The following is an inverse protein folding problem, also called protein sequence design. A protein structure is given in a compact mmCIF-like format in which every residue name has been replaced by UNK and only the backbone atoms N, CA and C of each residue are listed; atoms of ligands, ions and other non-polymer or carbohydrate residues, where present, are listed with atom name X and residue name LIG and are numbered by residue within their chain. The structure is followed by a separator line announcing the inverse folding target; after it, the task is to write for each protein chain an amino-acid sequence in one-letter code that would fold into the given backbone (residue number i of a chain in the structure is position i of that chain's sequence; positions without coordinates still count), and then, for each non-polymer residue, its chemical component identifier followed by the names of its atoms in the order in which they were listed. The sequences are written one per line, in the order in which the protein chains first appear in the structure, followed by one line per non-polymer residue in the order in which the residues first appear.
data_IF_560223041137
#
_entry.id   IF_560223041137
#
_cell.length_a   1.000
_cell.length_b   1.000
_cell.length_c   1.000
_cell.angle_alpha   90.00
_cell.angle_beta   90.00
_cell.angle_gamma   90.00
#
_symmetry.space_group_name_H-M   'P 1'
#
loop_
_entity.id
_entity.type
_entity.pdbx_description
1 polymer ?
#
# COMPACT_ATOMS: atom_id res chain seq x y z
N UNK A 1 16.25 15.91 -0.45
CA UNK A 1 16.68 15.48 0.50
C UNK A 1 16.51 14.88 1.60
N UNK A 2 16.86 13.33 2.19
CA UNK A 2 16.45 12.45 2.49
C UNK A 2 16.51 12.90 3.86
N UNK A 3 14.56 12.95 4.61
CA UNK A 3 15.14 13.34 6.24
C UNK A 3 14.89 12.12 7.26
N UNK A 4 15.52 12.36 8.14
CA UNK A 4 15.86 11.09 9.12
C UNK A 4 14.93 10.89 10.52
N UNK A 5 14.63 9.44 9.91
CA UNK A 5 13.36 8.95 11.23
C UNK A 5 14.09 7.92 11.85
N UNK A 6 13.85 8.33 13.55
CA UNK A 6 14.89 7.57 14.55
C UNK A 6 13.98 6.47 15.28
N UNK A 7 14.42 5.22 14.86
CA UNK A 7 14.37 4.69 16.46
C UNK A 7 15.42 4.77 17.12
N UNK A 8 14.98 4.56 18.36
CA UNK A 8 16.42 5.04 19.75
C UNK A 8 16.54 3.97 20.78
N UNK A 9 17.70 3.17 20.84
CA UNK A 9 17.99 2.35 21.51
C UNK A 9 19.04 2.94 23.04
N UNK A 10 18.44 2.32 23.93
CA UNK A 10 19.95 3.32 25.41
C UNK A 10 20.51 2.01 25.92
N UNK A 11 21.46 2.22 26.41
CA UNK A 11 22.33 1.41 27.38
C UNK A 11 22.37 2.11 28.23
N UNK A 12 22.19 1.46 29.76
CA UNK A 12 22.59 2.23 30.84
C UNK A 12 23.82 2.00 31.39
N UNK A 13 24.71 2.28 31.98
CA UNK A 13 25.59 1.90 33.02
C UNK A 13 24.78 2.64 34.38
N UNK A 14 24.61 0.85 35.72
CA UNK A 14 24.36 2.10 36.90
C UNK A 14 25.39 2.97 37.85
N UNK A 15 25.55 3.21 37.92
CA UNK A 15 25.71 4.91 38.91
C UNK A 15 25.00 5.68 39.81
N UNK A 16 24.26 5.87 40.81
CA UNK A 16 23.25 6.81 41.40
C UNK A 16 22.46 8.16 40.99
N UNK A 17 21.50 8.11 41.14
CA UNK A 17 20.45 8.60 41.14
C UNK A 17 20.59 10.13 41.01
N UNK A 18 19.57 11.42 40.79
CA UNK A 18 17.97 10.82 40.38
C UNK A 18 17.58 11.58 38.74
N UNK A 19 16.13 10.85 38.46
CA UNK A 19 15.60 11.79 37.16
C UNK A 19 15.75 13.51 37.03
N UNK A 20 15.73 14.00 36.02
CA UNK A 20 14.54 14.73 35.71
C UNK A 20 13.90 14.91 33.62
N UNK A 21 12.79 14.55 33.36
CA UNK A 21 12.00 15.26 32.55
C UNK A 21 12.49 15.34 30.72
N UNK A 22 11.28 14.88 30.18
CA UNK A 22 11.34 14.83 28.86
C UNK A 22 11.26 16.48 28.46
N UNK A 23 11.96 16.87 27.88
CA UNK A 23 11.72 17.97 26.66
C UNK A 23 11.54 17.49 25.17
N UNK A 24 10.20 17.69 24.83
CA UNK A 24 9.60 17.63 23.62
C UNK A 24 10.51 18.75 22.81
N UNK A 25 10.85 18.10 21.62
CA UNK A 25 11.80 18.96 20.84
C UNK A 25 10.82 19.22 19.56
N UNK A 26 10.04 19.55 19.36
CA UNK A 26 9.63 20.07 18.07
C UNK A 26 10.29 21.04 16.85
N UNK A 27 10.92 20.48 16.07
CA UNK A 27 11.34 21.66 14.79
C UNK A 27 10.27 21.51 13.68
N UNK A 28 9.26 22.75 13.89
CA UNK A 28 8.44 23.34 12.67
C UNK A 28 9.93 23.82 11.59
N UNK A 29 10.37 22.44 10.45
CA UNK A 29 10.55 22.61 9.39
C UNK A 29 11.95 21.75 9.04
N UNK A 30 11.08 20.34 8.17
CA UNK A 30 11.66 19.45 7.96
C UNK A 30 11.24 18.15 8.22
N UNK A 31 10.06 17.71 9.02
CA UNK A 31 9.60 16.89 9.50
C UNK A 31 9.99 15.67 8.52
N UNK A 32 9.83 14.27 9.56
CA UNK A 32 9.60 12.92 9.12
C UNK A 32 8.26 12.48 8.17
N UNK A 33 8.39 12.63 7.00
CA UNK A 33 7.29 12.43 5.82
C UNK A 33 6.35 11.30 6.41
N UNK A 34 6.93 10.50 7.27
CA UNK A 34 6.59 8.95 7.36
C UNK A 34 6.26 9.01 8.95
N UNK A 35 6.08 10.24 9.52
CA UNK A 35 5.86 10.38 11.60
C UNK A 35 5.99 8.96 12.14
N UNK A 36 6.59 8.27 12.14
CA UNK A 36 7.21 7.12 13.36
C UNK A 36 8.28 7.25 13.78
N UNK A 37 8.06 7.80 15.30
CA UNK A 37 9.22 7.89 15.78
C UNK A 37 8.90 6.88 17.17
N UNK A 38 9.44 5.99 17.85
CA UNK A 38 9.52 5.28 18.84
C UNK A 38 11.09 5.16 19.64
N UNK A 39 10.47 5.26 20.40
CA UNK A 39 12.02 5.38 21.87
C UNK A 39 11.65 4.12 23.00
N UNK A 40 12.87 3.08 22.72
CA UNK A 40 12.81 1.78 23.74
C UNK A 40 13.49 2.14 24.85
N UNK A 41 12.96 1.18 26.10
CA UNK A 41 13.47 1.29 27.70
C UNK A 41 15.18 0.96 26.90
N UNK A 42 15.86 1.07 27.75
CA UNK A 42 16.92 0.98 28.63
C UNK A 42 17.47 -0.35 28.56
N UNK A 43 18.65 -0.96 28.06
CA UNK A 43 19.57 -2.16 28.70
C UNK A 43 20.90 -1.84 29.44
N UNK A 44 21.52 -2.91 30.33
CA UNK A 44 22.03 -2.54 30.84
C UNK A 44 23.71 -2.64 29.99
N UNK A 45 24.59 -2.07 30.52
CA UNK A 45 26.04 -1.68 29.77
C UNK A 45 26.19 -3.29 29.41
N UNK A 46 26.36 -2.85 27.63
CA UNK A 46 26.57 -4.21 27.32
C UNK A 46 26.82 -3.59 25.81
N UNK A 47 27.89 -4.30 24.87
CA UNK A 47 28.30 -4.13 24.37
C UNK A 47 27.46 -4.37 22.67
N UNK A 48 26.51 -5.86 22.98
CA UNK A 48 26.09 -6.25 21.84
C UNK A 48 24.33 -6.90 22.98
N UNK A 49 23.61 -6.28 22.12
CA UNK A 49 22.07 -6.46 22.28
C UNK A 49 21.44 -7.67 21.01
N UNK A 50 20.59 -7.81 21.92
CA UNK A 50 19.51 -9.56 21.34
C UNK A 50 18.36 -8.81 21.22
N UNK A 51 17.65 -8.01 20.43
CA UNK A 51 16.11 -7.22 20.30
C UNK A 51 15.02 -8.73 20.56
N UNK A 52 13.98 -8.86 21.37
CA UNK A 52 12.82 -10.44 21.42
C UNK A 52 12.22 -9.31 20.97
N UNK A 53 11.07 -9.77 20.71
CA UNK A 53 9.67 -9.47 20.79
C UNK A 53 8.72 -7.95 21.16
N UNK A 54 9.87 -7.68 22.18
CA UNK A 54 9.75 -6.49 23.24
C UNK A 54 11.16 -6.04 23.13
N UNK A 55 11.17 -4.18 22.22
CA UNK A 55 12.46 -4.11 23.00
C UNK A 55 12.07 -2.96 23.89
N UNK A 56 11.88 -3.33 25.23
CA UNK A 56 11.22 -2.84 26.25
C UNK A 56 10.02 -1.50 26.15
N UNK A 57 9.19 -2.20 26.08
CA UNK A 57 8.40 -1.21 25.52
C UNK A 57 7.59 -0.26 24.38
N UNK A 58 8.92 -0.89 23.36
CA UNK A 58 8.33 -1.05 21.53
C UNK A 58 8.24 -1.90 21.04
N UNK A 59 7.28 -2.50 20.88
CA UNK A 59 6.94 -4.15 19.86
C UNK A 59 8.09 -4.52 19.11
N UNK A 60 7.84 -5.12 18.56
CA UNK A 60 9.18 -6.03 17.44
C UNK A 60 8.39 -7.33 17.04
N UNK A 61 7.85 -7.41 15.64
CA UNK A 61 8.45 -5.99 14.62
C UNK A 61 7.59 -4.85 14.87
N UNK A 62 8.71 -3.67 14.61
CA UNK A 62 7.55 -2.46 13.90
C UNK A 62 6.74 -2.43 12.75
N UNK A 63 5.74 -1.96 12.85
CA UNK A 63 4.50 -1.57 12.08
C UNK A 63 4.25 -0.04 12.43
N UNK A 64 4.24 0.37 10.52
CA UNK A 64 3.90 1.21 10.37
C UNK A 64 3.42 1.61 9.12
N UNK A 65 2.23 2.61 9.15
CA UNK A 65 1.38 2.67 8.06
C UNK A 65 1.65 3.74 7.47
N UNK A 66 1.66 3.88 5.84
CA UNK A 66 2.23 4.92 4.94
C UNK A 66 0.58 4.86 4.39
N UNK A 67 0.65 6.39 3.84
CA UNK A 67 -0.67 6.54 2.68
C UNK A 67 -0.15 5.52 1.68
N UNK A 68 1.15 6.32 1.03
CA UNK A 68 1.32 5.54 -0.31
C UNK A 68 2.73 5.83 0.11
N UNK A 69 3.39 5.27 -1.02
CA UNK A 69 5.36 5.67 -1.16
C UNK A 69 5.32 6.37 -2.30
N UNK A 70 5.62 7.73 -1.72
CA UNK A 70 5.87 8.78 -2.70
C UNK A 70 7.44 8.69 -3.12
N UNK A 71 8.34 7.78 -2.58
CA UNK A 71 9.55 7.58 -3.61
C UNK A 71 10.20 5.91 -3.79
N UNK A 72 10.73 5.77 -4.45
CA UNK A 72 11.13 4.17 -4.85
C UNK A 72 11.65 3.33 -3.27
N UNK A 73 12.28 3.93 -2.33
CA UNK A 73 12.72 3.37 -1.69
C UNK A 73 12.24 4.31 0.14
N UNK A 74 12.25 3.74 1.19
CA UNK A 74 12.23 4.47 2.45
C UNK A 74 13.01 4.52 3.02
N UNK A 75 13.63 5.38 4.04
CA UNK A 75 14.92 5.41 4.60
C UNK A 75 14.41 4.80 6.03
N UNK A 76 15.19 4.31 6.65
CA UNK A 76 14.94 3.72 8.32
C UNK A 76 16.14 4.30 8.70
N UNK A 77 16.44 4.73 9.97
CA UNK A 77 17.31 5.55 11.16
C UNK A 77 17.05 5.27 12.15
N UNK A 78 17.98 4.49 12.80
CA UNK A 78 17.82 4.36 14.06
C UNK A 78 19.73 5.04 14.86
N UNK A 79 18.81 5.63 15.94
CA UNK A 79 19.51 6.75 16.97
C UNK A 79 20.22 5.59 17.77
N UNK A 80 21.29 5.37 17.83
CA UNK A 80 22.02 4.36 19.31
C UNK A 80 22.53 5.89 20.49
N UNK A 81 21.88 5.36 21.16
CA UNK A 81 22.46 6.65 22.14
C UNK A 81 23.10 5.75 23.73
N UNK A 82 24.38 6.08 23.40
CA UNK A 82 25.10 5.66 24.79
C UNK A 82 25.03 7.22 25.91
N UNK A 83 24.33 6.95 27.54
CA UNK A 83 23.77 7.57 28.18
C UNK A 83 24.84 8.04 29.29
N UNK A 84 25.85 8.57 29.06
CA UNK A 84 27.31 8.31 30.35
C UNK A 84 26.97 9.63 30.87
N UNK A 85 27.67 9.87 32.09
CA UNK A 85 27.12 10.63 33.31
C UNK A 85 28.26 11.93 32.87
N UNK A 86 29.04 12.01 32.14
CA UNK A 86 29.61 13.45 31.66
C UNK A 86 29.89 13.47 30.26
N UNK A 87 29.19 14.39 29.53
CA UNK A 87 29.45 15.51 28.69
C UNK A 87 29.58 14.54 27.06
N UNK A 88 29.55 13.59 26.92
CA UNK A 88 29.68 13.10 25.48
C UNK A 88 28.54 12.27 25.54
N UNK A 89 27.22 12.62 25.38
CA UNK A 89 26.44 11.30 24.97
C UNK A 89 26.93 10.83 23.14
N UNK A 90 27.76 9.88 23.07
CA UNK A 90 28.40 9.19 22.16
C UNK A 90 26.70 8.65 20.95
N UNK A 91 26.48 9.61 20.36
CA UNK A 91 25.06 9.59 19.41
C UNK A 91 25.67 9.29 17.75
N UNK A 92 25.18 8.13 17.38
CA UNK A 92 25.22 7.65 16.58
C UNK A 92 24.31 7.44 15.58
N UNK A 93 23.91 7.94 14.19
CA UNK A 93 22.69 7.45 13.49
C UNK A 93 23.09 6.52 12.46
N UNK A 94 22.62 5.16 12.46
CA UNK A 94 22.91 4.17 11.73
C UNK A 94 21.43 4.86 10.55
N UNK A 95 21.31 4.67 9.04
CA UNK A 95 20.83 4.73 8.05
C UNK A 95 20.77 3.49 6.97
N UNK A 96 19.40 3.23 6.72
CA UNK A 96 19.35 2.04 5.71
C UNK A 96 18.46 2.50 4.72
N UNK A 97 18.98 2.24 3.62
CA UNK A 97 17.37 2.45 2.57
C UNK A 97 16.71 1.49 2.07
N UNK A 98 15.60 0.81 2.23
CA UNK A 98 14.17 0.02 2.14
C UNK A 98 14.06 -0.07 1.31
N UNK A 99 13.92 -1.39 0.41
CA UNK A 99 12.92 -1.15 -0.94
C UNK A 99 13.40 -2.70 -1.02
N UNK A 100 11.70 -3.33 -0.93
CA UNK A 100 10.70 -3.38 -1.73
C UNK A 100 9.35 -3.34 -1.17
N UNK A 101 8.52 -3.08 -1.66
CA UNK A 101 7.01 -2.92 -1.62
C UNK A 101 6.52 -4.04 -2.96
N UNK A 102 5.52 -4.89 -2.05
CA UNK A 102 4.73 -5.86 -2.18
C UNK A 102 3.28 -5.66 -2.50
N UNK A 103 2.60 -6.24 -3.58
CA UNK A 103 1.04 -5.62 -3.73
C UNK A 103 -0.16 -6.58 -2.70
N UNK A 104 0.40 -7.09 -1.82
CA UNK A 104 -0.30 -7.52 -0.39
C UNK A 104 0.25 -8.48 0.69
N UNK A 105 -0.27 -7.93 1.95
CA UNK A 105 0.50 -8.46 3.29
C UNK A 105 0.63 -10.22 2.45
N UNK A 106 0.02 -11.06 2.10
CA UNK A 106 -0.09 -12.59 2.02
C UNK A 106 1.20 -12.84 0.98
N UNK A 107 1.02 -12.14 0.01
CA UNK A 107 2.47 -12.31 -0.92
C UNK A 107 3.44 -11.39 -0.07
N UNK A 108 3.92 -10.66 0.70
CA UNK A 108 4.74 -10.11 1.50
C UNK A 108 5.72 -10.82 2.31
N UNK A 109 6.70 -10.91 2.11
CA UNK A 109 7.91 -11.92 2.85
C UNK A 109 9.00 -10.86 3.46
N UNK A 110 9.56 -11.23 4.36
CA UNK A 110 10.49 -10.44 5.11
C UNK A 110 12.05 -10.69 4.16
N UNK A 111 12.60 -9.73 4.37
CA UNK A 111 13.97 -9.66 3.70
C UNK A 111 14.81 -10.79 4.47
N UNK A 112 15.80 -10.89 3.57
CA UNK A 112 17.32 -11.36 3.98
C UNK A 112 17.36 -10.56 5.60
N UNK A 113 17.84 -11.03 5.84
CA UNK A 113 18.90 -10.39 7.22
C UNK A 113 19.95 -9.59 6.72
N UNK A 114 19.76 -8.54 6.99
CA UNK A 114 20.35 -7.07 6.65
C UNK A 114 21.15 -6.00 7.81
N UNK A 115 22.74 -5.47 7.25
CA UNK A 115 23.22 -5.22 8.61
C UNK A 115 23.10 -3.56 8.01
N UNK A 116 23.24 -2.77 8.99
CA UNK A 116 23.35 -1.05 8.98
C UNK A 116 24.44 -1.20 9.89
N UNK A 117 25.67 -0.44 9.49
CA UNK A 117 26.64 -0.10 10.25
C UNK A 117 27.32 1.87 10.02
N UNK A 118 27.75 2.68 10.96
CA UNK A 118 28.06 3.27 11.29
C UNK A 118 29.41 3.92 12.57
N UNK A 119 30.88 3.97 12.06
CA UNK A 119 31.47 3.11 13.19
C UNK A 119 31.72 2.29 13.28
N UNK A 120 31.96 1.75 14.53
CA UNK A 120 31.92 1.15 15.17
C UNK A 120 30.90 0.14 15.68
N UNK A 121 29.48 1.14 15.71
CA UNK A 121 28.30 0.12 15.79
C UNK A 121 27.67 -0.63 14.60
N UNK A 122 26.85 -1.31 14.56
CA UNK A 122 26.41 -2.25 14.00
C UNK A 122 25.31 -2.81 14.45
N UNK A 123 23.90 -2.69 13.31
CA UNK A 123 22.80 -3.45 13.42
C UNK A 123 22.55 -4.45 12.60
N UNK A 124 22.15 -5.70 12.70
CA UNK A 124 21.47 -6.15 12.04
C UNK A 124 19.49 -6.49 12.30
N UNK A 125 19.29 -5.94 11.37
CA UNK A 125 17.67 -6.21 10.90
C UNK A 125 16.92 -6.99 9.77
N UNK A 126 15.87 -7.09 9.69
CA UNK A 126 15.02 -7.93 9.08
C UNK A 126 13.61 -6.73 8.64
N UNK A 127 12.74 -6.61 7.26
CA UNK A 127 11.72 -5.92 6.53
C UNK A 127 10.78 -6.36 6.09
N UNK A 128 10.15 -5.75 5.72
CA UNK A 128 8.76 -6.23 4.70
C UNK A 128 8.08 -4.64 4.57
N UNK A 129 7.56 -4.47 3.25
CA UNK A 129 6.82 -3.64 3.06
C UNK A 129 5.51 -3.98 2.07
N UNK A 130 4.00 -3.58 2.48
CA UNK A 130 3.38 -4.05 1.32
C UNK A 130 2.02 -3.30 1.33
N UNK A 131 0.95 -3.05 0.71
CA UNK A 131 0.26 -2.50 0.10
C UNK A 131 -1.24 -3.01 0.85
N UNK A 132 -1.74 -2.31 1.82
CA UNK A 132 -3.38 -2.77 2.32
C UNK A 132 -4.32 -3.17 0.90
N UNK A 133 -5.26 -3.99 1.22
CA UNK A 133 -5.94 -5.04 0.41
C UNK A 133 -6.35 -3.27 -0.64
N UNK A 134 -6.49 -3.90 -1.93
CA UNK A 134 -7.32 -3.37 -2.84
C UNK A 134 -6.62 -1.97 -3.15
N UNK A 135 -5.67 -1.88 -2.95
CA UNK A 135 -3.87 -0.79 -3.56
C UNK A 135 -3.49 -1.84 -4.55
N UNK A 136 -3.22 -1.11 -5.37
CA UNK A 136 -2.22 -1.41 -6.31
C UNK A 136 -1.13 -0.56 -6.90
N UNK A 137 -0.24 -0.74 -7.32
CA UNK A 137 1.42 -0.40 -8.01
C UNK A 137 2.00 -0.92 -6.87
N UNK A 138 3.34 -0.18 -7.40
CA UNK A 138 4.51 -0.56 -6.17
C UNK A 138 4.51 0.84 -5.44
N UNK A 139 4.17 1.90 -5.63
CA UNK A 139 3.61 2.86 -4.65
C UNK A 139 2.18 3.07 -3.85
N UNK A 140 1.50 2.11 -4.27
CA UNK A 140 -0.15 1.68 -3.27
C UNK A 140 -0.89 2.94 -3.31
N UNK A 141 -1.00 3.56 -4.80
CA UNK A 141 -1.75 4.48 -4.73
C UNK A 141 -2.92 4.92 -5.61
N UNK A 142 -2.99 3.44 -6.12
CA UNK A 142 -4.41 3.57 -6.87
C UNK A 142 -5.15 2.44 -6.04
N UNK A 143 -6.19 3.03 -5.82
CA UNK A 143 -7.13 1.86 -4.59
C UNK A 143 -8.12 1.38 -6.05
N UNK A 144 -8.89 -0.21 -5.79
CA UNK A 144 -9.97 -0.39 -6.76
C UNK A 144 -10.28 -1.54 -5.74
N UNK A 145 -11.44 -1.70 -5.68
CA UNK A 145 -12.58 -2.60 -4.95
C UNK A 145 -13.23 -2.73 -6.07
N UNK A 146 -13.08 -3.99 -6.85
CA UNK A 146 -14.13 -4.71 -8.29
C UNK A 146 -15.78 -4.26 -7.51
N UNK A 147 -16.43 -4.03 -8.00
CA UNK A 147 -17.71 -4.08 -7.86
C UNK A 147 -18.66 -4.02 -8.95
N UNK A 148 -20.27 -4.42 -8.36
CA UNK A 148 -21.13 -4.89 -9.60
C UNK A 148 -22.74 -4.28 -9.12
N UNK A 149 -22.53 -2.26 -9.11
CA UNK A 149 -23.70 -1.77 -8.84
C UNK A 149 -24.45 -0.56 -8.99
N UNK A 150 -25.14 0.14 -8.41
CA UNK A 150 -25.55 1.70 -8.99
C UNK A 150 -24.64 2.67 -8.98
N UNK A 151 -23.45 2.39 -8.03
CA UNK A 151 -22.32 3.07 -8.16
C UNK A 151 -20.80 2.41 -8.96
N UNK A 152 -21.01 1.75 -9.84
CA UNK A 152 -20.32 1.27 -10.49
C UNK A 152 -20.47 -0.07 -11.02
N UNK A 153 -19.95 -0.54 -12.48
CA UNK A 153 -19.87 -2.23 -13.08
C UNK A 153 -18.40 -2.02 -13.57
N UNK A 154 -17.51 -2.38 -12.34
CA UNK A 154 -16.35 -2.74 -13.08
C UNK A 154 -15.48 -4.14 -12.15
N UNK A 155 -14.22 -4.35 -12.96
CA UNK A 155 -13.36 -5.10 -11.91
C UNK A 155 -12.10 -4.23 -12.40
N UNK A 156 -10.96 -4.45 -11.53
CA UNK A 156 -9.55 -3.94 -11.16
C UNK A 156 -8.45 -4.75 -12.43
N UNK A 157 -7.64 -3.77 -12.90
CA UNK A 157 -6.88 -4.17 -13.44
C UNK A 157 -5.82 -4.97 -13.00
N UNK A 158 -5.34 -6.03 -12.82
CA UNK A 158 -4.21 -6.73 -11.80
C UNK A 158 -2.95 -6.04 -11.31
N UNK A 159 -2.69 -5.19 -12.59
CA UNK A 159 -1.27 -4.70 -12.81
C UNK A 159 -1.29 -3.15 -12.36
N UNK A 160 -2.18 -2.18 -12.64
CA UNK A 160 -2.21 -1.01 -12.40
C UNK A 160 -3.52 -0.45 -11.23
N UNK A 161 -3.87 -1.19 -11.20
CA UNK A 161 -5.78 -1.06 -10.15
C UNK A 161 -6.16 -0.24 -10.99
N UNK A 162 -6.81 0.22 -12.39
CA UNK A 162 -7.38 0.65 -13.35
C UNK A 162 -8.66 0.26 -12.93
N UNK A 163 -9.82 1.05 -13.11
CA UNK A 163 -11.02 0.26 -13.52
C UNK A 163 -10.93 -0.35 -14.84
N UNK A 164 -11.60 -1.38 -14.80
CA UNK A 164 -11.82 -1.89 -16.31
C UNK A 164 -13.43 -2.33 -16.12
N UNK A 165 -14.18 -1.03 -16.81
CA UNK A 165 -15.53 -1.33 -17.12
C UNK A 165 -16.33 -3.03 -17.50
N UNK A 166 -17.40 -3.29 -16.72
CA UNK A 166 -17.94 -4.50 -17.56
C UNK A 166 -18.75 -4.22 -18.69
N UNK A 167 -18.89 -5.25 -19.81
CA UNK A 167 -19.55 -5.24 -20.83
C UNK A 167 -20.81 -3.74 -21.00
N UNK A 168 -21.22 -3.06 -21.64
CA UNK A 168 -22.16 -2.22 -21.61
C UNK A 168 -22.37 -1.18 -20.53
N UNK A 169 -20.82 -1.27 -19.94
CA UNK A 169 -20.62 0.14 -19.13
C UNK A 169 -19.38 1.08 -19.59
N UNK A 170 -19.42 2.51 -19.55
CA UNK A 170 -18.52 3.24 -19.57
C UNK A 170 -18.61 4.46 -18.62
N UNK A 171 -17.31 5.22 -18.92
CA UNK A 171 -17.26 6.25 -17.52
C UNK A 171 -16.42 5.77 -16.99
N UNK A 172 -15.84 6.99 -16.01
CA UNK A 172 -14.68 6.71 -15.12
C UNK A 172 -14.80 5.86 -13.66
N UNK A 173 -16.12 5.60 -13.17
CA UNK A 173 -16.34 4.82 -12.80
C UNK A 173 -17.42 3.65 -13.08
N UNK A 174 -17.65 3.73 -14.52
CA UNK A 174 -19.06 2.26 -14.78
C UNK A 174 -19.83 2.31 -14.56
N UNK A 175 -20.05 3.58 -14.13
CA UNK A 175 -21.71 3.41 -14.03
C UNK A 175 -22.89 4.66 -14.94
N UNK A 176 -22.23 4.95 -15.84
CA UNK A 176 -22.63 4.99 -17.53
C UNK A 176 -23.24 4.11 -18.01
N UNK A 177 -24.49 3.91 -18.55
CA UNK A 177 -24.86 3.02 -19.81
C UNK A 177 -24.64 3.52 -20.76
N UNK A 178 -24.19 2.46 -21.65
CA UNK A 178 -23.70 2.53 -23.00
C UNK A 178 -24.77 2.25 -24.08
N UNK A 179 -25.35 3.21 -24.74
CA UNK A 179 -26.43 3.10 -25.72
C UNK A 179 -25.83 2.31 -26.60
N UNK A 180 -26.32 1.06 -26.98
CA UNK A 180 -25.56 0.49 -28.10
C UNK A 180 -26.81 0.31 -28.99
N UNK A 181 -27.83 1.24 -28.93
CA UNK A 181 -28.64 1.64 -30.41
C UNK A 181 -28.46 2.47 -30.70
N UNK A 182 -27.68 3.64 -30.27
CA UNK A 182 -27.29 4.72 -30.69
C UNK A 182 -25.71 4.31 -31.53
N UNK A 183 -24.99 3.36 -31.49
CA UNK A 183 -23.71 2.34 -31.76
C UNK A 183 -24.51 1.53 -32.82
N UNK A 184 -25.82 1.18 -33.40
CA UNK A 184 -26.23 0.97 -34.21
C UNK A 184 -25.83 -0.72 -34.02
N UNK A 185 -25.99 -1.14 -33.07
CA UNK A 185 -25.97 -2.49 -32.37
C UNK A 185 -26.73 -3.77 -33.52
N UNK A 186 -28.14 -2.80 -33.69
CA UNK A 186 -29.15 -3.76 -33.80
C UNK A 186 -29.46 -3.93 -35.40
N UNK A 187 -29.73 -4.28 -36.15
CA UNK A 187 -29.78 -4.83 -37.93
C UNK A 187 -30.99 -5.41 -37.83
N UNK A 188 -31.50 -4.69 -38.47
CA UNK A 188 -33.26 -5.30 -39.73
C UNK A 188 -34.16 -5.36 -38.38
N UNK A 189 -34.17 -5.02 -36.98
CA UNK A 189 -34.95 -5.32 -35.67
C UNK A 189 -35.09 -3.67 -35.00
N UNK A 190 -36.12 -3.73 -34.29
CA UNK A 190 -36.13 -2.55 -33.26
C UNK A 190 -35.34 -2.57 -32.32
N UNK A 191 -34.69 -1.40 -31.71
CA UNK A 191 -33.31 -1.65 -30.66
C UNK A 191 -34.30 -1.19 -29.77
N UNK A 192 -33.90 -1.79 -28.44
CA UNK A 192 -34.09 -1.45 -26.90
C UNK A 192 -33.07 -1.41 -25.72
N UNK A 193 -32.82 0.04 -25.53
CA UNK A 193 -31.44 -0.12 -24.86
C UNK A 193 -32.31 -0.39 -23.04
N UNK A 194 -31.15 -1.17 -22.73
CA UNK A 194 -31.52 -1.99 -21.27
C UNK A 194 -29.90 -1.50 -20.72
N UNK A 195 -30.14 -1.76 -18.82
CA UNK A 195 -29.13 -1.47 -18.65
C UNK A 195 -28.40 -1.85 -18.45
N UNK A 196 -26.57 -2.14 -18.89
CA UNK A 196 -25.61 -2.92 -19.08
C UNK A 196 -26.08 -4.31 -20.55
N UNK A 197 -26.59 -4.05 -21.18
CA UNK A 197 -27.44 -4.95 -22.52
C UNK A 197 -28.27 -4.12 -23.27
N UNK A 198 -28.36 -5.20 -24.43
CA UNK A 198 -29.29 -4.53 -25.40
C UNK A 198 -30.39 -5.34 -26.14
N UNK A 199 -31.33 -4.91 -26.31
CA UNK A 199 -32.45 -5.94 -26.17
C UNK A 199 -32.99 -5.90 -28.09
N UNK A 200 -32.73 -6.66 -29.29
CA UNK A 200 -33.26 -6.60 -30.80
C UNK A 200 -34.41 -7.01 -30.59
N UNK A 201 -35.11 -6.37 -31.09
CA UNK A 201 -36.83 -6.90 -31.33
C UNK A 201 -36.72 -7.42 -32.97
N UNK A 202 -37.08 -8.35 -33.02
CA UNK A 202 -37.20 -9.05 -34.28
C UNK A 202 -38.53 -9.04 -34.76
N UNK A 203 -38.62 -8.87 -36.45
CA UNK A 203 -40.23 -8.82 -37.04
C UNK A 203 -40.71 -10.50 -36.55
N UNK A 204 -41.66 -10.72 -37.10
CA UNK A 204 -42.36 -11.74 -37.13
C UNK A 204 -41.61 -12.95 -38.08
N UNK A 205 -41.25 -14.21 -37.53
CA UNK A 205 -40.01 -15.21 -38.49
C UNK A 205 -39.18 -14.42 -38.46
N UNK A 206 -38.31 -14.02 -37.69
CA UNK A 206 -36.78 -13.39 -37.86
C UNK A 206 -36.54 -13.54 -36.32
N UNK A 207 -35.05 -14.35 -36.24
CA UNK A 207 -34.40 -14.16 -34.55
C UNK A 207 -33.46 -13.45 -34.76
N UNK A 208 -32.48 -13.38 -33.86
CA UNK A 208 -31.47 -13.06 -33.79
C UNK A 208 -30.87 -12.14 -32.55
N UNK A 209 -29.62 -12.15 -31.91
CA UNK A 209 -29.39 -11.25 -30.47
C UNK A 209 -29.14 -9.94 -31.36
N UNK A 210 -27.57 -9.78 -32.21
CA UNK A 210 -27.64 -8.64 -32.95
C UNK A 210 -27.86 -8.45 -34.28
N UNK A 211 -28.26 -9.31 -35.28
CA UNK A 211 -28.92 -9.12 -36.37
C UNK A 211 -30.43 -9.82 -36.91
N UNK A 212 -31.36 -9.26 -36.75
CA UNK A 212 -32.77 -9.96 -37.18
C UNK A 212 -32.58 -10.97 -38.74
N UNK A 213 -32.57 -12.33 -38.42
CA UNK A 213 -32.26 -12.91 -39.61
C UNK A 213 -33.40 -14.04 -39.72
N UNK A 214 -34.47 -14.02 -40.87
CA UNK A 214 -34.78 -15.13 -41.26
C UNK A 214 -34.74 -16.58 -40.41
N UNK A 215 -35.61 -16.85 -39.62
CA UNK A 215 -35.62 -17.88 -38.72
C UNK A 215 -36.15 -19.00 -39.79
N UNK A 216 -35.49 -19.71 -40.11
CA UNK A 216 -36.12 -20.94 -41.15
C UNK A 216 -36.54 -22.30 -39.94
N UNK A 217 -37.56 -22.41 -40.03
CA UNK A 217 -38.31 -23.67 -39.05
C UNK A 217 -38.04 -24.89 -40.42
N UNK A 218 -37.87 -26.15 -40.34
CA UNK A 218 -37.60 -27.18 -41.03
C UNK A 218 -39.00 -27.69 -41.81
N UNK A 219 -39.42 -26.39 -42.53
CA UNK A 219 -40.53 -26.04 -43.37
C UNK A 219 -40.76 -24.98 -44.35
N UNK A 220 -39.79 -24.66 -43.93
CA UNK A 220 -39.60 -23.64 -46.25
C UNK A 220 -38.63 -22.28 -45.58
N UNK A 221 -37.33 -22.32 -46.04
CA UNK A 221 -37.09 -21.14 -46.92
C UNK A 221 -37.60 -20.81 -48.13
#
# INVERSE_FOLDING_TARGET
MPTDCNLKAVTRRTTNKPDPQLRNINPFNGGCQYLLTRETGYWKDTNNIEFSSDMKGVPNPLIAFVYKFEDSSVTLAVKVRDEDISFHDDLTTLTASLSPVYRSKEESQWSSSLTMSQGNYRMTYQFRMFCDAYYYTTSCSVYCKQQDSSFGHYTCDPTTGAKLCMKGWKGPNCNEDINECEERFCVRGECRNLPGDVQCICPASYTGETICSKSCTCETC
#
